data_IF_002167383795
#
_entry.id   IF_002167383795
#
_cell.length_a   1.000
_cell.length_b   1.000
_cell.length_c   1.000
_cell.angle_alpha   90.00
_cell.angle_beta   90.00
_cell.angle_gamma   90.00
#
_symmetry.space_group_name_H-M   'P 1'
#
loop_
_entity.id
_entity.type
_entity.pdbx_description
1 polymer ?
#
# COMPACT_ATOMS: atom_id res chain seq x y z
N UNK A 1 2.28 19.79 -5.16
CA UNK A 1 1.87 19.37 -6.06
C UNK A 1 0.59 18.71 -6.24
N UNK A 2 -0.63 19.18 -5.41
CA UNK A 2 -1.64 18.42 -5.43
C UNK A 2 -2.76 19.61 -5.99
N UNK A 3 -2.07 20.13 -6.55
CA UNK A 3 -3.32 21.16 -6.39
C UNK A 3 -4.13 22.02 -7.68
N UNK A 4 -3.60 21.01 -8.60
CA UNK A 4 -4.35 20.98 -10.31
C UNK A 4 -4.85 19.58 -10.34
N UNK A 5 -5.83 18.85 -9.34
CA UNK A 5 -5.73 17.59 -9.32
C UNK A 5 -7.66 17.83 -10.30
N UNK A 6 -7.98 16.50 -10.84
CA UNK A 6 -9.15 16.45 -11.53
C UNK A 6 -10.25 16.41 -10.67
N UNK A 7 -11.24 16.72 -10.72
CA UNK A 7 -12.69 16.53 -10.15
C UNK A 7 -13.22 15.16 -9.48
N UNK A 8 -12.52 14.41 -10.00
CA UNK A 8 -12.79 12.72 -9.44
C UNK A 8 -11.60 12.72 -8.53
N UNK A 9 -11.74 11.46 -7.36
CA UNK A 9 -11.18 11.07 -6.58
C UNK A 9 -9.83 10.64 -7.21
N UNK A 10 -8.49 11.41 -7.47
CA UNK A 10 -7.64 11.18 -8.15
C UNK A 10 -6.87 10.00 -7.20
N UNK A 11 -6.07 8.76 -7.93
CA UNK A 11 -5.45 7.83 -7.06
C UNK A 11 -3.71 8.21 -7.69
N UNK A 12 -2.88 9.16 -6.64
CA UNK A 12 -1.66 8.98 -7.07
C UNK A 12 -0.93 8.32 -6.37
N UNK A 13 -0.24 7.94 -7.27
CA UNK A 13 1.67 6.79 -6.63
C UNK A 13 2.53 7.71 -6.20
N UNK A 14 2.85 7.39 -4.88
CA UNK A 14 4.01 8.22 -3.85
C UNK A 14 5.26 7.22 -4.09
N UNK A 15 6.53 7.55 -4.09
CA UNK A 15 7.52 7.16 -4.17
C UNK A 15 7.83 7.11 -2.20
N UNK A 16 8.96 6.05 -1.57
CA UNK A 16 8.96 5.90 -0.47
C UNK A 16 9.36 7.10 0.45
N UNK A 17 10.38 7.55 -0.28
CA UNK A 17 10.65 8.83 0.28
C UNK A 17 9.62 9.51 1.32
N UNK A 18 8.72 10.02 0.53
CA UNK A 18 7.53 10.67 0.67
C UNK A 18 6.43 10.17 1.49
N UNK A 19 6.40 8.64 1.76
CA UNK A 19 5.16 8.49 2.49
C UNK A 19 5.12 8.31 3.69
N UNK A 20 4.52 8.29 4.45
CA UNK A 20 4.10 8.76 5.93
C UNK A 20 2.45 8.16 6.11
N UNK A 21 2.38 7.51 7.21
CA UNK A 21 0.81 7.57 7.52
C UNK A 21 0.55 9.06 7.88
N UNK A 22 0.34 10.05 8.45
CA UNK A 22 -0.19 11.43 8.26
C UNK A 22 0.25 12.08 6.97
N UNK A 23 0.96 12.29 6.20
CA UNK A 23 0.87 12.64 4.83
C UNK A 23 -0.98 11.75 4.28
N UNK A 24 -0.98 10.22 4.37
CA UNK A 24 -1.97 9.46 3.73
C UNK A 24 -3.49 10.16 4.22
N UNK A 25 -3.64 9.73 5.69
CA UNK A 25 -4.15 10.54 6.05
C UNK A 25 -5.05 11.84 5.69
N UNK A 26 -4.13 13.06 5.24
CA UNK A 26 -4.47 14.60 4.93
C UNK A 26 -4.88 14.26 3.53
N UNK A 27 -4.36 13.32 2.70
CA UNK A 27 -5.00 12.87 1.30
C UNK A 27 -6.04 12.47 1.13
N UNK A 28 -6.61 11.36 2.31
CA UNK A 28 -7.71 10.94 2.32
C UNK A 28 -8.68 11.62 2.83
N UNK A 29 -8.43 13.06 3.58
CA UNK A 29 -9.21 14.37 4.05
C UNK A 29 -9.36 15.30 2.80
N UNK A 30 -8.59 14.76 2.02
CA UNK A 30 -8.64 15.90 0.76
C UNK A 30 -9.34 15.11 -0.26
N UNK A 31 -10.12 13.88 -0.19
CA UNK A 31 -10.72 13.16 -0.74
C UNK A 31 -9.48 12.66 -2.37
N UNK A 32 -8.67 12.40 -2.29
CA UNK A 32 -7.27 11.88 -2.98
C UNK A 32 -7.12 10.89 -2.18
N UNK A 33 -6.87 9.77 -3.79
CA UNK A 33 -6.81 8.52 -2.93
C UNK A 33 -5.15 8.61 -3.25
N UNK A 34 -4.22 7.93 -2.44
CA UNK A 34 -2.90 7.49 -2.35
C UNK A 34 -2.31 5.96 -2.17
N UNK A 35 -1.36 5.48 -2.79
CA UNK A 35 -0.49 4.51 -2.72
C UNK A 35 1.05 4.76 -2.74
N UNK A 36 1.69 4.06 -1.82
CA UNK A 36 3.19 4.30 -1.45
C UNK A 36 3.55 3.06 -1.44
N UNK A 37 5.09 2.77 -1.47
CA UNK A 37 5.77 1.67 -0.75
C UNK A 37 6.31 2.45 0.88
N UNK A 38 6.31 2.27 1.30
CA UNK A 38 6.92 2.53 2.87
C UNK A 38 8.25 1.39 3.59
N UNK A 39 9.05 2.45 4.54
CA UNK A 39 9.80 1.57 5.31
C UNK A 39 9.69 1.04 6.52
N UNK A 40 9.60 -0.14 7.29
CA UNK A 40 9.26 -0.67 8.25
C UNK A 40 10.10 0.14 9.35
N UNK A 41 10.74 0.52 9.41
CA UNK A 41 11.29 1.59 10.07
C UNK A 41 11.03 2.98 10.53
N UNK A 42 9.48 3.24 9.93
CA UNK A 42 9.22 4.77 9.87
C UNK A 42 8.06 4.49 11.34
N UNK A 43 8.02 5.27 11.99
CA UNK A 43 7.17 5.70 12.65
C UNK A 43 5.87 5.97 12.95
N UNK A 44 5.20 5.36 13.76
CA UNK A 44 3.33 4.97 13.83
C UNK A 44 2.97 3.65 12.77
N UNK A 45 3.92 2.89 12.07
CA UNK A 45 3.45 1.76 11.57
C UNK A 45 2.68 0.89 12.55
N UNK A 46 2.05 0.18 12.32
CA UNK A 46 1.24 -0.85 13.26
C UNK A 46 2.80 -2.27 13.59
N UNK A 47 2.35 -3.27 14.17
CA UNK A 47 2.64 -4.39 14.17
C UNK A 47 2.24 -5.27 13.13
N UNK A 48 3.44 -5.62 12.38
CA UNK A 48 2.65 -6.84 11.43
C UNK A 48 3.41 -8.36 11.81
N UNK A 49 2.97 -9.31 11.30
CA UNK A 49 3.41 -10.72 11.00
C UNK A 49 5.15 -10.81 11.08
N UNK A 50 6.20 -11.09 11.85
CA UNK A 50 7.45 -11.36 11.86
C UNK A 50 7.57 -12.07 10.26
N UNK A 51 8.48 -11.59 9.64
CA UNK A 51 9.17 -12.40 8.03
C UNK A 51 9.68 -13.67 8.24
N UNK A 52 9.63 -14.07 9.63
CA UNK A 52 10.35 -15.48 9.71
C UNK A 52 8.75 -16.20 9.62
N UNK A 53 7.66 -15.78 10.15
CA UNK A 53 6.76 -16.71 10.31
C UNK A 53 5.74 -16.58 8.80
N UNK A 54 6.21 -15.64 7.52
CA UNK A 54 5.66 -15.55 6.34
C UNK A 54 6.48 -16.16 5.46
N UNK A 55 5.82 -17.39 4.34
CA UNK A 55 5.80 -17.93 3.11
C UNK A 55 5.99 -16.79 2.40
N UNK A 56 6.96 -16.80 0.90
CA UNK A 56 6.77 -16.24 -0.33
C UNK A 56 5.17 -16.52 -0.92
N UNK A 57 4.45 -15.02 -1.30
CA UNK A 57 3.39 -15.56 -1.81
C UNK A 57 2.19 -14.81 -0.62
N UNK A 58 2.78 -14.83 0.98
CA UNK A 58 1.77 -14.34 1.78
C UNK A 58 2.06 -12.57 2.27
N UNK A 59 0.47 -12.84 2.54
CA UNK A 59 0.48 -10.96 3.40
C UNK A 59 -0.29 -11.21 4.59
N UNK A 60 -0.25 -9.85 4.92
CA UNK A 60 -0.54 -9.44 6.36
C UNK A 60 -0.79 -7.86 5.94
N UNK A 61 -2.33 -7.17 6.94
CA UNK A 61 -2.15 -5.86 6.75
C UNK A 61 -2.72 -5.32 8.30
N UNK A 62 -2.58 -4.22 8.37
CA UNK A 62 -3.23 -3.58 9.71
C UNK A 62 -3.67 -2.34 8.95
N UNK A 63 -5.03 -1.82 9.62
CA UNK A 63 -5.85 -0.42 9.33
C UNK A 63 -5.62 0.96 10.39
N UNK A 64 -5.16 1.45 10.22
CA UNK A 64 -5.37 2.40 11.14
C UNK A 64 -6.87 3.07 11.77
N UNK A 65 -6.68 3.76 13.00
CA UNK A 65 -8.05 4.21 13.13
C UNK A 65 -8.79 5.60 11.85
N UNK A 66 -8.36 5.76 11.33
CA UNK A 66 -8.52 6.87 9.82
C UNK A 66 -8.81 5.97 8.83
N UNK A 67 -8.39 4.76 8.15
CA UNK A 67 -9.08 3.74 7.70
C UNK A 67 -7.38 4.46 7.16
N UNK A 68 -6.34 4.20 7.03
CA UNK A 68 -4.75 4.05 6.17
C UNK A 68 -4.52 2.41 6.38
N UNK A 69 -4.64 2.16 5.14
CA UNK A 69 -3.97 0.56 5.27
C UNK A 69 -2.63 0.33 5.16
N UNK A 70 -1.66 -0.27 6.31
CA UNK A 70 -0.51 -0.99 5.61
C UNK A 70 -0.28 -2.02 5.92
N UNK A 71 -0.27 -2.34 4.46
CA UNK A 71 0.44 -4.00 3.96
C UNK A 71 1.64 -4.32 3.69
N UNK A 72 1.48 -5.94 4.30
CA UNK A 72 3.04 -6.24 3.93
C UNK A 72 2.57 -7.47 3.07
N UNK A 73 3.49 -7.38 2.19
CA UNK A 73 3.76 -8.71 1.18
C UNK A 73 4.92 -9.76 1.34
N UNK A 74 4.71 -10.75 1.29
CA UNK A 74 6.40 -11.30 1.36
C UNK A 74 6.19 -12.17 -0.10
N UNK A 75 7.24 -11.21 -1.05
CA UNK A 75 8.29 -11.89 -1.97
C UNK A 75 9.55 -12.68 -1.46
N UNK A 76 10.89 -12.15 -2.71
CA UNK A 76 12.13 -12.38 -1.66
C UNK A 76 12.26 -11.71 -0.80
N UNK A 77 11.69 -10.99 -0.44
CA UNK A 77 11.91 -10.01 0.39
C UNK A 77 10.50 -9.19 0.95
N UNK A 78 9.96 -8.93 2.31
CA UNK A 78 9.21 -8.30 2.81
C UNK A 78 8.75 -7.12 1.92
N UNK A 79 8.23 -6.78 1.19
CA UNK A 79 7.31 -5.37 0.55
C UNK A 79 6.44 -4.69 1.28
N UNK A 80 6.59 -3.49 1.86
CA UNK A 80 5.86 -2.94 2.76
C UNK A 80 5.17 -1.57 2.11
N UNK A 81 4.05 -1.26 2.00
CA UNK A 81 2.72 -0.09 1.33
C UNK A 81 1.67 0.56 2.53
N UNK A 82 1.69 1.89 2.35
CA UNK A 82 0.54 2.34 2.73
C UNK A 82 -0.69 2.35 1.58
N UNK A 83 -1.92 2.57 2.04
CA UNK A 83 -2.82 2.88 0.85
C UNK A 83 -4.25 3.23 2.00
N UNK A 84 -4.91 4.31 1.39
CA UNK A 84 -6.16 5.20 2.33
C UNK A 84 -7.88 4.89 0.42
N UNK A 85 -7.27 3.91 -0.01
CA UNK A 85 -8.37 4.04 -1.11
C UNK A 85 -8.94 2.55 -1.31
N UNK A 86 -8.39 1.58 -1.03
CA UNK A 86 -8.69 0.14 -1.11
C UNK A 86 -8.64 -0.71 0.19
N UNK A 87 -9.85 -1.24 0.52
CA UNK A 87 -9.99 -2.13 1.71
C UNK A 87 -8.88 -3.45 1.62
N UNK A 88 -9.28 -4.43 2.48
CA UNK A 88 -8.64 -5.33 2.75
C UNK A 88 -9.24 -6.70 1.82
N UNK A 89 -10.24 -6.81 0.89
CA UNK A 89 -10.92 -7.15 -0.13
C UNK A 89 -9.92 -8.11 -0.66
N UNK A 90 -9.72 -9.28 -0.81
CA UNK A 90 -8.93 -10.50 -1.58
C UNK A 90 -9.41 -11.40 -2.91
N UNK A 91 -9.07 -11.52 -3.95
CA UNK A 91 -9.43 -12.02 -4.93
C UNK A 91 -8.28 -13.10 -5.38
N UNK A 92 -8.58 -14.30 -5.95
CA UNK A 92 -7.64 -15.39 -6.28
C UNK A 92 -7.86 -15.05 -8.02
N UNK A 93 -6.48 -14.34 -8.74
CA UNK A 93 -6.23 -14.02 -9.87
C UNK A 93 -5.41 -15.10 -10.43
N UNK A 94 -5.92 -16.08 -11.32
CA UNK A 94 -4.60 -16.70 -12.60
C UNK A 94 -4.21 -15.98 -13.63
N UNK A 95 -3.08 -16.09 -13.18
CA UNK A 95 -1.78 -15.17 -14.37
C UNK A 95 -2.03 -16.47 -15.40
N UNK A 96 -2.54 -16.09 -16.96
CA UNK A 96 -1.78 -16.98 -17.62
C UNK A 96 -1.00 -16.14 -18.76
N UNK A 97 0.05 -16.83 -18.52
CA UNK A 97 1.44 -16.74 -19.11
C UNK A 97 1.35 -15.93 -20.47
N UNK A 98 1.05 -15.23 -20.94
CA UNK A 98 1.23 -14.67 -22.48
C UNK A 98 2.98 -15.55 -22.78
N UNK A 99 2.74 -16.47 -23.82
CA UNK A 99 4.15 -16.90 -24.64
C UNK A 99 4.41 -15.73 -24.98
N UNK A 100 5.53 -15.19 -25.27
CA UNK A 100 6.25 -13.70 -25.67
C UNK A 100 7.02 -14.43 -26.91
N UNK A 101 6.27 -14.23 -27.87
CA UNK A 101 7.18 -14.19 -29.16
C UNK A 101 8.18 -14.32 -29.30
N UNK A 102 9.38 -14.73 -29.38
CA UNK A 102 10.91 -14.96 -29.50
C UNK A 102 11.11 -13.55 -31.66
#
# INVERSE_FOLDING_TARGET
MTHNLPDKNPIIIIDNYFSSISLFEYLKRKSIYAIGRVRDNRSGLSKVIDDKKMKRGDFDNQISNQGIYFFKWKDNRPVYFLCNCHGDDTCVVERKLTQRWY
#
